data_IF_815605766014
#
_entry.id   IF_815605766014
#
_cell.length_a   1.000
_cell.length_b   1.000
_cell.length_c   1.000
_cell.angle_alpha   90.00
_cell.angle_beta   90.00
_cell.angle_gamma   90.00
#
_symmetry.space_group_name_H-M   'P 1'
#
loop_
_entity.id
_entity.type
_entity.pdbx_description
1 polymer ?
#
# COMPACT_ATOMS: atom_id res chain seq x y z
N UNK A 1 -4.26 45.60 -42.49
CA UNK A 1 -2.65 44.31 -42.33
C UNK A 1 -3.24 44.13 -40.57
N UNK A 2 -3.93 43.97 -39.98
CA UNK A 2 -3.81 43.84 -38.40
C UNK A 2 -4.70 42.49 -37.97
N UNK A 3 -5.84 42.06 -38.44
CA UNK A 3 -6.42 40.91 -38.65
C UNK A 3 -5.98 39.35 -38.81
N UNK A 4 -5.45 39.11 -39.61
CA UNK A 4 -4.25 38.14 -40.16
C UNK A 4 -3.20 37.40 -38.82
N UNK A 5 -2.86 38.51 -38.32
CA UNK A 5 -2.07 37.73 -37.32
C UNK A 5 -2.95 37.67 -35.69
N UNK A 6 -3.80 38.27 -35.21
CA UNK A 6 -4.93 37.63 -34.26
C UNK A 6 -5.23 36.29 -34.71
N UNK A 7 -5.24 35.91 -35.73
CA UNK A 7 -6.22 34.40 -35.67
C UNK A 7 -4.92 33.21 -35.91
N UNK A 8 -3.85 33.67 -35.66
CA UNK A 8 -2.62 32.77 -35.83
C UNK A 8 -2.53 32.38 -34.10
N UNK A 9 -2.40 33.66 -33.65
CA UNK A 9 -2.29 33.66 -31.81
C UNK A 9 -2.95 33.16 -30.99
N UNK A 10 -4.72 32.88 -31.66
CA UNK A 10 -5.95 32.30 -31.10
C UNK A 10 -5.77 30.63 -31.64
N UNK A 11 -5.28 30.27 -33.03
CA UNK A 11 -4.77 28.80 -33.26
C UNK A 11 -3.56 28.79 -32.33
N UNK A 12 -2.66 28.97 -31.75
CA UNK A 12 -1.59 28.28 -30.80
C UNK A 12 -1.95 28.64 -29.50
N UNK A 13 -2.75 29.56 -29.37
CA UNK A 13 -3.51 29.55 -27.78
C UNK A 13 -4.12 28.25 -28.11
N UNK A 14 -5.10 27.93 -28.86
CA UNK A 14 -5.98 26.60 -28.84
C UNK A 14 -5.07 25.41 -28.87
N UNK A 15 -4.14 25.01 -30.09
CA UNK A 15 -3.25 23.98 -29.57
C UNK A 15 -2.49 23.93 -28.43
N UNK A 16 -1.76 24.75 -28.04
CA UNK A 16 -1.30 25.05 -26.61
C UNK A 16 -2.34 24.56 -25.28
N UNK A 17 -3.44 24.91 -25.17
CA UNK A 17 -4.22 24.38 -24.54
C UNK A 17 -4.91 22.93 -24.78
N UNK A 18 -4.79 22.89 -25.82
CA UNK A 18 -5.52 21.64 -26.22
C UNK A 18 -3.81 20.13 -26.53
N UNK A 19 -2.50 20.78 -25.71
CA UNK A 19 -2.00 19.86 -25.37
C UNK A 19 -2.72 19.57 -23.73
N UNK A 20 -3.54 18.54 -23.93
CA UNK A 20 -4.24 17.90 -22.82
C UNK A 20 -3.33 17.89 -21.33
N UNK A 21 -3.71 17.82 -20.78
CA UNK A 21 -3.30 17.17 -19.18
C UNK A 21 -3.58 15.31 -19.68
N UNK A 22 -2.12 14.78 -20.40
CA UNK A 22 -2.16 13.69 -20.38
C UNK A 22 -2.23 13.29 -18.68
N UNK A 23 -3.18 12.62 -18.28
CA UNK A 23 -3.16 11.93 -17.41
C UNK A 23 -2.48 10.80 -17.02
N UNK A 24 -1.24 10.96 -16.60
CA UNK A 24 0.27 10.49 -15.69
C UNK A 24 -0.56 8.81 -15.00
N UNK A 25 -1.33 8.53 -15.25
CA UNK A 25 -1.99 7.69 -15.01
C UNK A 25 -3.34 7.16 -15.29
N UNK A 26 -4.43 5.83 -15.00
CA UNK A 26 -5.25 5.43 -15.19
C UNK A 26 -6.21 4.71 -14.15
N UNK A 27 -7.66 5.08 -14.45
CA UNK A 27 -8.54 4.30 -13.16
C UNK A 27 -8.08 2.99 -13.08
N UNK A 28 -8.04 2.51 -11.54
CA UNK A 28 -8.58 0.73 -11.56
C UNK A 28 -9.11 1.19 -10.43
N UNK A 29 -10.26 0.62 -10.38
CA UNK A 29 -11.72 0.16 -9.55
C UNK A 29 -11.22 -0.25 -8.55
N UNK A 30 -11.92 -0.07 -6.76
CA UNK A 30 -11.85 -0.97 -5.95
C UNK A 30 -12.22 -2.42 -6.01
N UNK A 31 -11.62 -3.40 -5.28
CA UNK A 31 -12.12 -4.31 -4.63
C UNK A 31 -12.65 -4.81 -2.95
N UNK A 32 -13.44 -5.03 -2.87
CA UNK A 32 -13.83 -5.40 -1.02
C UNK A 32 -13.04 -6.81 -1.35
N UNK A 33 -12.79 -6.85 0.22
CA UNK A 33 -12.71 -8.70 0.34
C UNK A 33 -13.94 -8.94 1.45
N UNK A 34 -14.94 -8.77 1.10
CA UNK A 34 -16.22 -9.21 2.38
C UNK A 34 -15.59 -9.98 2.79
N UNK A 35 -15.34 -11.11 1.58
CA UNK A 35 -15.14 -12.56 2.71
C UNK A 35 -13.97 -12.60 4.15
N UNK A 36 -13.06 -11.74 3.74
CA UNK A 36 -12.44 -11.46 5.33
C UNK A 36 -12.90 -11.37 6.63
N UNK A 37 -14.29 -10.20 6.52
CA UNK A 37 -14.73 -10.06 7.56
C UNK A 37 -15.13 -11.36 8.58
N UNK A 38 -15.60 -12.92 7.81
CA UNK A 38 -15.88 -13.51 8.73
C UNK A 38 -14.52 -14.65 8.75
N UNK A 39 -13.58 -13.77 9.01
CA UNK A 39 -12.08 -14.48 9.39
C UNK A 39 -11.48 -13.56 10.34
N UNK A 40 -11.82 -12.48 10.67
CA UNK A 40 -11.60 -11.22 11.40
C UNK A 40 -10.52 -10.18 10.50
N UNK A 41 -10.41 -10.67 9.28
CA UNK A 41 -9.43 -9.72 8.93
C UNK A 41 -10.41 -8.24 8.36
N UNK A 42 -9.98 -7.50 9.32
CA UNK A 42 -11.18 -5.92 8.80
C UNK A 42 -10.11 -4.86 9.01
N UNK A 43 -10.41 -3.23 8.88
CA UNK A 43 -10.09 -2.45 9.14
C UNK A 43 -10.05 -1.99 10.65
N UNK A 44 -10.10 -0.78 10.76
CA UNK A 44 -9.96 0.00 12.16
C UNK A 44 -11.11 -0.21 12.89
N UNK A 45 -11.96 0.08 11.54
CA UNK A 45 -13.86 0.03 11.88
C UNK A 45 -14.36 -0.57 12.05
N UNK A 46 -13.45 -1.93 11.51
CA UNK A 46 -14.47 -3.21 11.20
C UNK A 46 -15.02 -3.65 10.01
N UNK A 47 -14.55 -2.42 8.80
CA UNK A 47 -15.23 -2.48 7.68
C UNK A 47 -14.25 -3.75 6.83
N UNK A 48 -14.51 -4.84 5.42
CA UNK A 48 -13.37 -5.14 4.89
C UNK A 48 -12.24 -4.62 4.26
N UNK A 49 -11.29 -5.57 4.18
CA UNK A 49 -9.98 -4.52 3.29
C UNK A 49 -10.33 -4.88 1.99
N UNK A 50 -9.30 -3.98 1.55
CA UNK A 50 -9.61 -3.43 -0.03
C UNK A 50 -8.19 -3.55 -0.62
N UNK A 51 -8.44 -3.62 -2.07
CA UNK A 51 -6.98 -3.27 -2.91
C UNK A 51 -7.53 -3.19 -4.22
N UNK A 52 -6.65 -2.40 -5.18
CA UNK A 52 -7.25 -2.22 -6.58
C UNK A 52 -6.22 -2.83 -7.48
N UNK A 53 -6.53 -3.44 -8.83
CA UNK A 53 -6.40 -4.15 -9.40
C UNK A 53 -6.19 -4.04 -11.30
N UNK A 54 -5.24 -4.13 -11.59
CA UNK A 54 -5.05 -4.27 -13.02
C UNK A 54 -4.15 -5.21 -13.61
N UNK A 55 -5.33 -5.98 -14.35
CA UNK A 55 -4.53 -7.99 -14.90
C UNK A 55 -3.44 -7.41 -15.99
N UNK A 56 -2.40 -8.57 -15.58
CA UNK A 56 -1.05 -8.88 -16.51
C UNK A 56 -2.00 -9.01 -17.98
N UNK A 57 -0.70 -9.09 -18.80
CA UNK A 57 -1.13 -9.25 -20.36
C UNK A 57 -0.32 -9.84 -21.09
N UNK A 58 0.11 -10.32 -22.07
CA UNK A 58 1.00 -11.36 -22.74
C UNK A 58 2.05 -11.78 -21.86
N UNK A 59 3.21 -11.72 -21.74
CA UNK A 59 4.48 -12.14 -21.23
C UNK A 59 4.30 -11.68 -20.22
N UNK A 60 3.55 -10.79 -19.58
CA UNK A 60 3.54 -10.18 -18.15
C UNK A 60 2.28 -11.54 -16.92
N UNK A 61 1.79 -12.31 -17.95
CA UNK A 61 0.70 -12.43 -17.21
C UNK A 61 0.91 -13.33 -15.82
N UNK A 62 2.16 -13.74 -15.72
CA UNK A 62 2.49 -14.85 -14.32
C UNK A 62 3.46 -13.84 -14.09
N UNK A 63 3.15 -12.76 -13.58
CA UNK A 63 4.39 -11.82 -12.98
C UNK A 63 3.19 -10.52 -12.55
N UNK A 64 4.01 -10.16 -11.43
CA UNK A 64 2.81 -10.00 -10.22
C UNK A 64 3.27 -8.62 -9.26
N UNK A 65 3.26 -7.91 -9.30
CA UNK A 65 3.30 -6.29 -8.44
C UNK A 65 2.45 -5.92 -7.55
N UNK A 66 2.62 -6.45 -5.81
CA UNK A 66 1.47 -5.97 -4.85
C UNK A 66 2.42 -4.75 -4.63
N UNK A 67 1.58 -3.99 -4.49
CA UNK A 67 1.92 -2.33 -3.97
C UNK A 67 1.31 -2.09 -2.64
N UNK A 68 1.87 -2.20 -1.69
CA UNK A 68 1.17 -1.62 -0.42
C UNK A 68 1.01 0.01 -0.32
N UNK A 69 -0.15 0.07 0.06
CA UNK A 69 -0.44 2.14 0.19
C UNK A 69 0.26 2.51 1.73
N UNK A 70 0.77 3.59 1.43
CA UNK A 70 1.70 3.98 2.82
C UNK A 70 0.23 4.93 3.36
N UNK A 71 0.72 5.56 4.49
CA UNK A 71 -0.21 6.28 5.78
C UNK A 71 -0.17 7.08 6.83
N UNK A 72 1.21 6.69 7.30
CA UNK A 72 2.01 6.64 8.79
C UNK A 72 1.24 5.76 9.66
N UNK A 73 1.12 5.99 10.70
CA UNK A 73 0.58 5.30 11.70
C UNK A 73 -0.44 6.11 12.56
N UNK A 74 -1.01 5.02 14.03
CA UNK A 74 -1.62 5.80 14.58
C UNK A 74 -1.15 4.55 16.04
N UNK A 75 -0.97 5.42 17.17
CA UNK A 75 -0.02 5.05 18.55
C UNK A 75 -0.76 5.31 19.31
N UNK A 76 -2.10 5.36 19.15
CA UNK A 76 -2.81 5.20 20.56
C UNK A 76 -3.90 5.34 20.13
N UNK A 77 -5.13 4.63 21.57
CA UNK A 77 -6.53 4.71 21.16
C UNK A 77 -7.12 5.62 20.44
N UNK A 78 -7.18 6.97 21.02
CA UNK A 78 -7.70 8.11 20.71
C UNK A 78 -7.54 8.30 19.37
N UNK A 79 -5.99 8.19 18.79
CA UNK A 79 -5.33 8.90 17.58
C UNK A 79 -6.14 7.56 16.04
N UNK A 80 -5.71 6.43 16.71
CA UNK A 80 -6.11 5.55 15.73
C UNK A 80 -8.45 5.41 15.54
N UNK A 81 -8.98 5.97 17.01
CA UNK A 81 -10.04 6.11 16.67
C UNK A 81 -10.73 7.21 15.83
N UNK A 82 -9.43 8.44 16.03
CA UNK A 82 -10.19 9.52 15.11
C UNK A 82 -9.52 8.95 13.58
N UNK A 83 -8.24 8.21 13.25
CA UNK A 83 -8.14 7.31 12.12
C UNK A 83 -9.23 6.71 11.39
N UNK A 84 -10.26 5.74 12.01
CA UNK A 84 -10.87 4.95 11.95
C UNK A 84 -12.03 5.74 10.74
N UNK A 85 -12.20 6.74 11.41
CA UNK A 85 -13.25 8.21 10.50
C UNK A 85 -12.87 8.26 9.39
N UNK A 86 -11.95 7.74 8.72
CA UNK A 86 -11.06 8.26 7.36
C UNK A 86 -10.53 7.06 6.81
N UNK A 87 -10.18 7.37 5.56
CA UNK A 87 -10.08 6.20 4.15
C UNK A 87 -8.70 5.59 4.66
N UNK A 88 -8.04 5.58 6.09
CA UNK A 88 -6.78 5.45 6.54
C UNK A 88 -7.56 4.80 7.62
N UNK A 89 -8.38 4.41 7.93
CA UNK A 89 -9.21 3.54 8.73
C UNK A 89 -10.26 2.79 8.51
N UNK A 90 -10.68 3.01 7.29
CA UNK A 90 -12.33 2.35 6.80
C UNK A 90 -12.19 2.24 5.83
N UNK A 91 -12.81 1.25 4.79
CA UNK A 91 -13.15 0.92 3.52
C UNK A 91 -13.96 1.55 3.06
N UNK A 92 -15.38 2.20 3.68
CA UNK A 92 -15.93 2.97 3.44
C UNK A 92 -15.62 4.06 3.30
N UNK A 93 -14.90 4.60 3.40
CA UNK A 93 -14.52 5.76 2.86
C UNK A 93 -12.94 5.93 2.39
N UNK A 94 -12.89 4.58 1.46
CA UNK A 94 -12.17 5.18 0.25
C UNK A 94 -12.87 5.25 -1.03
N UNK A 95 -12.36 5.94 -1.69
CA UNK A 95 -12.46 6.14 -3.12
C UNK A 95 -12.47 4.98 -3.88
N UNK A 96 -13.98 4.87 -4.48
CA UNK A 96 -13.80 3.95 -5.97
C UNK A 96 -12.66 3.69 -6.29
N UNK A 97 -12.24 4.80 -6.97
CA UNK A 97 -11.05 4.62 -8.18
C UNK A 97 -10.09 5.28 -7.88
N UNK A 98 -8.78 4.57 -8.25
CA UNK A 98 -7.29 5.72 -7.89
C UNK A 98 -6.41 5.44 -9.07
N UNK A 99 -5.90 6.59 -9.61
CA UNK A 99 -4.98 6.41 -10.58
C UNK A 99 -3.79 5.48 -10.04
N UNK A 100 -3.28 4.83 -11.28
CA UNK A 100 -2.14 3.77 -11.30
C UNK A 100 -1.58 4.46 -12.24
N UNK A 101 0.06 5.32 -11.60
CA UNK A 101 1.05 5.47 -12.23
C UNK A 101 2.87 5.24 -12.01
N UNK A 102 3.42 5.75 -12.68
CA UNK A 102 5.17 5.10 -12.33
C UNK A 102 4.70 3.59 -12.55
N UNK A 103 5.35 2.94 -11.38
CA UNK A 103 5.70 1.61 -11.48
C UNK A 103 4.19 0.92 -11.77
N UNK A 104 2.97 1.53 -11.52
CA UNK A 104 1.92 0.67 -11.89
C UNK A 104 1.41 1.26 -12.90
N UNK A 105 1.85 2.09 -13.94
CA UNK A 105 0.84 2.52 -14.74
C UNK A 105 1.57 1.23 -16.16
N UNK A 106 0.40 1.49 -17.06
CA UNK A 106 0.58 -0.09 -18.03
C UNK A 106 0.49 0.19 -19.98
N UNK A 107 1.35 1.47 -19.06
CA UNK A 107 2.01 1.72 -20.47
C UNK A 107 4.00 1.85 -20.62
N UNK A 108 4.79 0.73 -21.50
CA UNK A 108 5.92 0.65 -21.27
C UNK A 108 6.77 2.62 -21.14
N UNK A 109 5.97 3.45 -21.84
CA UNK A 109 6.88 5.10 -22.04
C UNK A 109 6.68 5.22 -20.27
N UNK A 110 6.10 4.99 -19.06
CA UNK A 110 6.09 4.99 -18.11
C UNK A 110 6.26 4.14 -17.21
N UNK A 111 6.37 2.75 -17.33
CA UNK A 111 6.64 1.60 -16.77
C UNK A 111 7.18 0.93 -17.46
N UNK A 112 8.75 1.10 -17.94
CA UNK A 112 9.34 -0.13 -18.92
C UNK A 112 9.24 -1.21 -18.21
N UNK A 113 9.28 -1.86 -17.34
CA UNK A 113 9.56 -2.93 -16.79
C UNK A 113 8.08 -3.94 -16.14
N UNK A 114 7.93 -3.19 -15.75
CA UNK A 114 6.07 -3.99 -15.19
C UNK A 114 4.89 -3.34 -15.99
N UNK A 115 4.84 -2.88 -16.93
CA UNK A 115 3.45 -2.64 -17.59
C UNK A 115 2.73 -3.28 -18.03
N UNK A 116 3.12 -4.87 -17.78
CA UNK A 116 2.36 -5.90 -18.56
C UNK A 116 1.88 -7.33 -17.61
N UNK A 117 2.66 -6.28 -16.09
CA UNK A 117 2.46 -7.51 -15.32
C UNK A 117 1.09 -6.93 -14.14
N UNK A 118 0.70 -8.01 -13.68
CA UNK A 118 -0.55 -7.64 -12.67
C UNK A 118 -0.04 -7.25 -11.72
N UNK A 119 -0.60 -6.03 -11.57
CA UNK A 119 -0.67 -4.42 -10.90
C UNK A 119 -1.53 -4.50 -9.91
N UNK A 120 -1.68 -4.55 -8.51
CA UNK A 120 -2.05 -4.82 -7.72
C UNK A 120 -1.44 -3.13 -6.78
N UNK A 121 -2.32 -2.94 -6.13
CA UNK A 121 -2.69 -1.69 -5.11
C UNK A 121 -3.33 -1.98 -4.04
N UNK A 122 -2.94 -2.67 -2.67
CA UNK A 122 -3.66 -2.63 -1.71
C UNK A 122 -3.53 -1.53 -0.82
N UNK A 123 -4.89 -1.23 -0.42
CA UNK A 123 -4.96 -0.15 0.64
C UNK A 123 -5.30 -0.48 1.95
N UNK A 124 -4.58 0.56 2.72
CA UNK A 124 -3.65 0.76 4.00
C UNK A 124 -4.89 1.36 4.97
N UNK A 125 -5.39 0.53 5.83
CA UNK A 125 -6.17 0.47 6.84
C UNK A 125 -6.22 0.36 8.40
N UNK A 126 -5.37 -0.69 8.72
CA UNK A 126 -4.76 -1.33 9.35
C UNK A 126 -4.03 -0.07 10.79
N UNK A 127 -3.25 0.87 10.09
CA UNK A 127 -2.73 1.81 11.05
C UNK A 127 -1.14 1.20 11.34
N UNK A 128 -0.87 0.24 11.22
CA UNK A 128 0.35 -0.08 11.88
C UNK A 128 1.11 -0.63 10.26
N UNK A 129 1.11 -0.52 9.69
CA UNK A 129 1.84 -1.12 8.63
C UNK A 129 1.69 -2.80 8.30
N UNK A 130 0.40 -3.72 8.67
CA UNK A 130 -0.19 -4.62 8.62
C UNK A 130 0.29 -5.56 9.66
N UNK A 131 1.26 -4.66 10.74
CA UNK A 131 1.57 -6.41 11.66
C UNK A 131 1.12 -6.56 13.31
N UNK A 132 -0.26 -5.81 13.38
CA UNK A 132 -1.03 -5.57 14.56
C UNK A 132 -1.77 -7.57 14.20
N UNK A 133 -1.99 -7.69 15.28
CA UNK A 133 -3.17 -8.83 15.50
C UNK A 133 -3.68 -8.99 16.94
N UNK A 134 -4.61 -8.36 17.05
CA UNK A 134 -5.51 -8.17 18.50
C UNK A 134 -6.48 -8.87 18.46
N UNK A 135 -7.05 -10.08 19.20
CA UNK A 135 -7.77 -10.04 19.46
C UNK A 135 -9.35 -9.94 20.12
N UNK A 136 -9.19 -8.86 20.79
CA UNK A 136 -9.82 -8.50 21.56
C UNK A 136 -10.21 -7.11 20.88
N UNK A 137 -11.41 -6.74 20.20
CA UNK A 137 -12.07 -6.03 20.31
C UNK A 137 -12.29 -4.78 21.31
N UNK A 138 -11.68 -3.43 20.85
CA UNK A 138 -11.69 -2.59 21.89
C UNK A 138 -13.40 -1.95 22.24
N UNK A 139 -13.88 -2.17 23.69
CA UNK A 139 -15.07 -2.27 24.14
C UNK A 139 -15.75 -0.84 24.10
N UNK A 140 -14.89 0.51 24.11
CA UNK A 140 -14.90 1.76 23.64
C UNK A 140 -15.31 2.16 22.66
N UNK A 141 -14.52 1.85 21.97
CA UNK A 141 -14.24 2.36 20.45
C UNK A 141 -14.34 1.74 19.44
N UNK A 142 -14.81 0.27 19.43
CA UNK A 142 -14.74 -0.84 18.78
C UNK A 142 -14.24 -0.58 17.53
N UNK A 143 -12.68 -0.74 17.86
CA UNK A 143 -11.84 -0.87 17.52
C UNK A 143 -10.92 -1.90 16.86
N UNK A 144 -10.32 -2.24 15.76
CA UNK A 144 -10.18 -3.44 15.64
C UNK A 144 -8.44 -3.28 15.09
N UNK A 145 -7.44 -3.98 15.51
CA UNK A 145 -5.95 -3.93 14.97
C UNK A 145 -5.84 -5.30 15.01
N UNK A 146 -5.65 -5.13 13.35
CA UNK A 146 -5.87 -7.11 12.66
C UNK A 146 -5.37 -6.48 11.37
N UNK A 147 -4.10 -6.07 11.28
CA UNK A 147 -3.16 -5.53 10.07
C UNK A 147 -2.67 -6.92 9.90
N UNK A 148 -1.90 -7.73 10.37
CA UNK A 148 -1.56 -8.67 9.63
C UNK A 148 -2.45 -10.05 9.32
N UNK A 149 -3.32 -10.07 9.86
CA UNK A 149 -4.75 -10.93 8.96
C UNK A 149 -5.24 -10.20 7.72
N UNK A 150 -5.11 -8.95 8.36
CA UNK A 150 -5.43 -7.74 6.60
C UNK A 150 -4.56 -8.59 5.28
N UNK A 151 -2.98 -8.44 6.02
CA UNK A 151 -2.02 -8.45 4.88
C UNK A 151 -2.66 -10.05 4.80
N UNK A 152 -2.52 -11.47 5.52
CA UNK A 152 -2.96 -12.42 4.73
C UNK A 152 -3.90 -12.80 4.18
N UNK A 153 -5.13 -12.40 4.49
CA UNK A 153 -6.28 -11.94 3.73
C UNK A 153 -6.58 -12.08 2.20
N UNK A 154 -5.51 -10.97 1.66
CA UNK A 154 -5.38 -9.77 0.72
C UNK A 154 -3.89 -11.04 0.12
N UNK A 155 -3.17 -11.37 0.66
CA UNK A 155 -2.42 -12.83 -0.31
C UNK A 155 -2.73 -13.71 -0.45
N UNK A 156 -4.10 -14.42 0.49
CA UNK A 156 -4.78 -15.36 0.27
C UNK A 156 -5.50 -15.87 -1.40
N UNK A 157 -6.17 -14.01 -0.78
CA UNK A 157 -7.11 -13.87 -2.17
C UNK A 157 -6.96 -13.67 -3.72
N UNK A 158 -5.37 -13.12 -3.49
CA UNK A 158 -4.50 -12.91 -4.90
C UNK A 158 -3.84 -14.53 -5.09
N UNK A 159 -3.46 -15.06 -4.18
CA UNK A 159 -3.03 -16.61 -4.31
C UNK A 159 -4.59 -17.23 -5.58
N UNK A 160 -5.05 -17.45 -4.79
CA UNK A 160 -6.89 -17.47 -5.85
C UNK A 160 -7.37 -17.28 -6.37
N UNK A 161 -6.71 -15.88 -7.01
CA UNK A 161 -6.50 -15.09 -8.17
C UNK A 161 -5.92 -15.22 -9.43
N UNK A 162 -4.76 -16.21 -9.24
CA UNK A 162 -3.80 -16.93 -9.83
C UNK A 162 -2.61 -16.15 -9.47
N UNK A 163 -2.38 -15.78 -8.41
CA UNK A 163 -0.69 -15.42 -7.96
C UNK A 163 -0.15 -16.88 -7.29
N UNK A 164 -0.80 -17.74 -7.25
CA UNK A 164 -0.59 -19.57 -6.95
C UNK A 164 0.73 -19.60 -8.49
N UNK A 165 0.32 -18.86 -9.13
CA UNK A 165 1.10 -19.70 -10.77
C UNK A 165 2.24 -18.66 -10.80
N UNK A 166 2.32 -17.89 -10.08
CA UNK A 166 3.50 -16.40 -10.45
C UNK A 166 4.90 -16.92 -10.42
N UNK A 167 5.51 -16.99 -11.53
CA UNK A 167 6.71 -16.60 -12.05
C UNK A 167 7.51 -16.04 -11.40
N UNK A 168 7.39 -14.78 -10.99
CA UNK A 168 7.99 -13.49 -10.25
C UNK A 168 6.92 -12.97 -9.41
N UNK A 169 7.13 -12.43 -8.53
CA UNK A 169 5.80 -11.53 -7.76
C UNK A 169 7.11 -10.90 -6.56
N UNK A 170 6.86 -9.50 -7.09
CA UNK A 170 6.92 -8.38 -5.51
C UNK A 170 6.09 -7.76 -5.05
N UNK A 171 6.71 -7.78 -3.70
CA UNK A 171 5.79 -7.11 -2.82
C UNK A 171 6.43 -5.59 -2.73
N UNK A 172 6.06 -4.82 -3.11
CA UNK A 172 6.50 -3.46 -2.92
C UNK A 172 5.75 -2.50 -2.05
N UNK A 173 6.44 -1.38 -1.46
CA UNK A 173 4.96 -0.48 -1.08
C UNK A 173 5.94 0.99 -0.82
N UNK A 174 5.04 2.01 -0.99
CA UNK A 174 5.91 3.41 -0.28
C UNK A 174 5.90 3.62 1.06
N UNK A 175 6.50 4.77 1.85
CA UNK A 175 6.43 4.89 3.59
C UNK A 175 6.15 3.81 4.13
N UNK A 176 5.03 4.05 5.20
CA UNK A 176 4.44 3.01 6.17
C UNK A 176 4.21 1.46 5.47
N UNK A 177 3.77 1.54 3.95
CA UNK A 177 3.49 0.34 3.25
C UNK A 177 5.26 0.13 2.33
N UNK A 178 6.11 0.61 2.49
CA UNK A 178 7.74 0.17 1.98
C UNK A 178 8.30 0.05 3.59
N UNK A 179 7.72 0.32 4.75
CA UNK A 179 8.06 -1.10 5.84
C UNK A 179 7.11 -1.76 6.19
N UNK A 180 6.14 -1.96 5.15
CA UNK A 180 5.63 -3.60 5.60
C UNK A 180 6.14 -3.91 4.69
N UNK A 181 6.81 -3.58 3.70
CA UNK A 181 7.33 -4.18 2.34
C UNK A 181 8.62 -5.22 3.14
N UNK A 182 9.52 -4.46 3.69
CA UNK A 182 10.34 -4.88 4.79
C UNK A 182 10.28 -6.16 5.66
N UNK A 183 9.06 -6.01 6.43
CA UNK A 183 8.66 -6.85 7.56
C UNK A 183 8.17 -7.95 6.68
N UNK A 184 7.11 -8.36 6.08
CA UNK A 184 6.64 -9.05 5.21
C UNK A 184 6.78 -10.07 4.54
N UNK A 185 8.18 -9.44 4.40
CA UNK A 185 8.92 -10.08 2.93
C UNK A 185 9.18 -11.82 2.63
N UNK A 186 9.57 -12.43 4.04
CA UNK A 186 9.93 -13.38 4.26
C UNK A 186 8.69 -14.30 4.31
N UNK A 187 7.31 -13.68 5.05
CA UNK A 187 6.18 -14.34 4.80
C UNK A 187 5.58 -14.50 3.74
N UNK A 188 5.55 -13.39 2.87
CA UNK A 188 5.17 -13.21 1.02
C UNK A 188 5.92 -14.03 0.44
N UNK A 189 7.03 -14.69 0.67
CA UNK A 189 7.70 -15.07 0.18
C UNK A 189 7.39 -16.60 0.27
N UNK A 190 7.17 -17.09 1.94
CA UNK A 190 6.52 -18.33 2.03
C UNK A 190 5.22 -19.05 1.50
N UNK A 191 4.67 -17.64 1.35
CA UNK A 191 2.98 -18.09 1.01
C UNK A 191 3.17 -18.40 -0.39
N UNK A 192 4.37 -18.41 -1.61
CA UNK A 192 4.08 -18.62 -2.52
C UNK A 192 4.91 -19.74 -2.77
N UNK A 193 4.81 -20.53 -4.23
CA UNK A 193 5.61 -22.04 -4.20
C UNK A 193 7.08 -21.68 -4.07
N UNK A 194 7.67 -22.86 -3.67
CA UNK A 194 9.11 -22.26 -4.36
C UNK A 194 9.89 -22.05 -5.40
N UNK A 195 8.91 -22.35 -6.48
CA UNK A 195 9.54 -21.90 -7.59
C UNK A 195 9.40 -20.74 -7.89
N UNK A 196 8.25 -20.22 -7.62
CA UNK A 196 8.82 -18.70 -7.21
C UNK A 196 9.25 -17.69 -7.38
N UNK A 197 9.85 -16.84 -8.40
CA UNK A 197 11.16 -15.70 -7.48
C UNK A 197 10.16 -14.46 -6.77
N UNK A 198 10.64 -14.31 -5.63
CA UNK A 198 10.02 -13.48 -5.15
C UNK A 198 11.09 -11.97 -4.53
N UNK A 199 10.92 -10.99 -4.83
CA UNK A 199 11.22 -9.88 -4.37
C UNK A 199 10.83 -8.94 -3.78
N UNK A 200 11.68 -8.11 -2.58
CA UNK A 200 10.57 -6.87 -1.95
C UNK A 200 11.23 -5.54 -2.02
N UNK A 201 11.02 -4.57 -2.43
CA UNK A 201 11.02 -3.25 -3.05
C UNK A 201 10.76 -2.27 -1.85
N UNK A 202 11.00 -1.74 -1.16
CA UNK A 202 10.87 -0.73 -0.15
C UNK A 202 11.35 0.77 -0.42
N UNK A 203 9.98 1.47 -1.04
CA UNK A 203 10.58 3.08 -1.20
C UNK A 203 10.06 3.46 0.04
N UNK A 204 10.80 4.67 0.36
CA UNK A 204 10.38 5.36 1.37
C UNK A 204 10.35 4.79 3.08
N UNK A 205 10.62 3.38 2.65
CA UNK A 205 10.48 2.69 3.56
C UNK A 205 11.27 1.83 5.31
N UNK A 206 12.43 2.76 5.11
CA UNK A 206 13.32 2.59 6.19
C UNK A 206 13.95 4.18 6.80
N UNK A 207 13.48 3.64 8.27
CA UNK A 207 13.37 5.19 9.59
C UNK A 207 14.22 4.54 10.02
N UNK A 208 15.18 5.70 10.58
CA UNK A 208 16.42 5.58 11.25
C UNK A 208 15.99 5.98 13.11
N UNK A 209 16.48 4.68 13.70
CA UNK A 209 16.34 5.25 15.40
C UNK A 209 17.14 6.33 15.64
N UNK A 210 17.14 7.65 15.34
CA UNK A 210 18.54 8.86 15.99
C UNK A 210 17.95 9.17 16.79
N UNK A 211 18.42 10.65 17.08
CA UNK A 211 17.65 11.66 17.86
C UNK A 211 17.95 12.70 16.97
N UNK A 212 16.78 13.35 16.99
CA UNK A 212 16.34 14.48 16.00
C UNK A 212 17.53 15.84 16.19
N UNK A 213 17.45 16.81 15.59
CA UNK A 213 17.64 17.68 15.54
C UNK A 213 17.65 18.59 17.23
N UNK A 214 17.35 18.41 18.10
CA UNK A 214 16.75 18.47 19.49
C UNK A 214 17.26 17.94 20.37
N UNK A 215 18.17 16.79 20.06
CA UNK A 215 18.47 15.60 21.23
C UNK A 215 17.34 14.66 21.61
N UNK A 216 16.45 14.66 20.87
CA UNK A 216 15.39 13.36 21.36
C UNK A 216 14.99 12.54 20.41
N UNK A 217 14.55 11.36 20.69
CA UNK A 217 14.29 9.89 20.08
C UNK A 217 12.97 9.96 19.90
N UNK A 218 12.42 10.67 19.19
CA UNK A 218 11.37 11.00 18.93
C UNK A 218 10.13 9.82 18.36
N UNK A 219 11.25 9.41 17.59
CA UNK A 219 10.97 8.46 16.18
C UNK A 219 10.56 7.04 17.27
N UNK A 220 11.24 6.56 18.10
CA UNK A 220 11.42 5.50 19.06
C UNK A 220 10.20 5.71 19.96
N UNK A 221 10.22 6.60 20.60
CA UNK A 221 8.70 6.98 21.86
C UNK A 221 7.52 7.11 20.56
N UNK A 222 7.65 7.56 19.69
CA UNK A 222 6.27 7.71 18.81
C UNK A 222 5.86 5.84 18.29
N UNK A 223 7.21 4.94 17.78
CA UNK A 223 6.54 3.90 17.56
C UNK A 223 6.48 3.06 18.38
N UNK A 224 7.12 2.93 19.66
CA UNK A 224 7.07 2.59 20.96
C UNK A 224 5.69 2.22 21.10
N UNK A 225 4.83 3.52 21.22
CA UNK A 225 3.21 3.51 21.14
C UNK A 225 2.73 2.63 20.07
N UNK A 226 3.02 2.30 18.94
CA UNK A 226 2.69 1.80 18.01
C UNK A 226 2.12 0.62 18.28
N UNK A 227 4.02 -0.11 18.76
CA UNK A 227 4.05 -1.49 19.09
C UNK A 227 3.23 -2.06 20.33
N UNK A 228 2.90 -0.75 21.28
CA UNK A 228 2.05 -1.36 22.43
C UNK A 228 0.63 -1.47 22.36
N UNK A 229 0.22 -0.04 21.18
CA UNK A 229 -1.19 -0.02 20.58
C UNK A 229 -1.95 -1.14 20.04
N UNK A 230 -0.74 -1.66 18.87
CA UNK A 230 -1.33 -2.32 17.87
C UNK A 230 -0.90 -4.19 18.58
N UNK A 231 0.06 -3.84 19.60
CA UNK A 231 0.65 -5.23 20.26
C UNK A 231 1.47 -6.44 19.03
N UNK A 232 2.17 -5.64 18.73
CA UNK A 232 3.24 -6.19 17.96
C UNK A 232 3.96 -6.85 18.27
N UNK A 233 4.85 -8.09 17.37
CA UNK A 233 5.60 -9.13 18.12
C UNK A 233 6.72 -8.16 17.89
N UNK A 234 6.89 -7.22 17.71
CA UNK A 234 8.14 -6.67 17.22
C UNK A 234 8.64 -5.14 17.82
N UNK A 235 9.51 -5.08 18.83
CA UNK A 235 9.71 -3.48 19.12
C UNK A 235 10.54 -2.85 18.54
N UNK A 236 10.62 -1.52 18.21
CA UNK A 236 10.86 -0.38 17.68
C UNK A 236 12.33 -1.03 16.59
N UNK A 237 13.40 -1.10 18.68
CA UNK A 237 14.59 -2.00 18.20
C UNK A 237 14.72 -3.30 16.79
N UNK A 238 13.80 -4.15 17.38
CA UNK A 238 13.91 -5.38 16.52
C UNK A 238 13.55 -5.05 14.85
N UNK A 239 12.36 -3.78 14.78
CA UNK A 239 12.12 -3.58 13.72
C UNK A 239 13.31 -3.12 12.55
N UNK A 240 13.59 -2.05 13.62
CA UNK A 240 15.55 -1.33 12.86
C UNK A 240 16.22 -2.54 13.12
N UNK A 241 16.44 -3.66 13.65
CA UNK A 241 17.51 -4.80 13.62
C UNK A 241 16.99 -5.91 12.07
N UNK A 242 15.60 -5.57 11.97
CA UNK A 242 15.07 -6.71 11.22
C UNK A 242 15.77 -5.74 9.62
N UNK A 243 15.38 -4.77 9.37
CA UNK A 243 15.74 -4.08 8.49
C UNK A 243 17.12 -4.12 7.93
N UNK A 244 18.07 -3.46 9.31
CA UNK A 244 19.54 -4.08 9.66
C UNK A 244 20.26 -4.95 9.13
N UNK A 245 19.22 -6.42 9.36
CA UNK A 245 19.94 -7.59 8.67
C UNK A 245 19.63 -7.98 7.43
N UNK A 246 19.07 -7.02 6.81
CA UNK A 246 18.32 -7.12 4.96
C UNK A 246 19.02 -6.49 4.00
N UNK A 247 19.80 -5.45 4.79
CA UNK A 247 20.58 -4.42 3.55
C UNK A 247 22.46 -4.84 4.62
#
# INVERSE_FOLDING_TARGET
MVIKHVSRWLFLILVGFSSMLTTYGFYVNITFIDSAVKQGAVCLDGSPPAYHWDMGSGEGINNWLVHIEGGGWCNNVTSCHARSGTRLGSSKKMVEQVAFSGILHNQPQYNPDFYNWNRIRVRYCDGASFTGDVEKVNPKTNLHFRGARIFRAVVDELLEKGMIFADNAILSGCSAGGLTSILHCDEFKALLPSSTTVKCLADAGYFINTRDLLGTRRLEAFYDEVVKTHVLSYSFAEVEALISLKF
#
